data_IF_934095430309
#
_entry.id   IF_934095430309
#
_cell.length_a   1.000
_cell.length_b   1.000
_cell.length_c   1.000
_cell.angle_alpha   90.00
_cell.angle_beta   90.00
_cell.angle_gamma   90.00
#
_symmetry.space_group_name_H-M   'P 1'
#
loop_
_entity.id
_entity.type
_entity.pdbx_description
1 polymer ?
#
# COMPACT_ATOMS: atom_id res chain seq x y z
N UNK A 1 6.99 63.51 15.22
CA UNK A 1 6.39 62.80 16.01
C UNK A 1 5.85 61.59 16.55
N UNK A 2 6.42 60.42 17.04
CA UNK A 2 6.00 58.96 17.32
C UNK A 2 4.75 58.93 17.01
N UNK A 3 4.25 58.38 16.45
CA UNK A 3 2.89 57.83 16.17
C UNK A 3 2.82 56.32 17.25
N UNK A 4 1.95 56.80 18.23
CA UNK A 4 1.87 55.89 18.96
C UNK A 4 0.81 54.43 18.77
N UNK A 5 0.91 53.77 18.99
CA UNK A 5 -0.09 52.79 18.70
C UNK A 5 -1.53 53.06 19.28
N UNK A 6 -2.67 53.74 18.67
CA UNK A 6 -3.74 53.86 19.27
C UNK A 6 -4.43 52.92 20.08
N UNK A 7 -4.17 52.04 20.06
CA UNK A 7 -4.64 50.88 20.75
C UNK A 7 -4.29 50.30 21.99
N UNK A 8 -3.22 51.23 22.22
CA UNK A 8 -2.71 51.17 23.78
C UNK A 8 -3.52 51.50 25.41
N UNK A 9 -3.42 50.09 26.07
CA UNK A 9 -4.62 50.05 27.30
C UNK A 9 -3.36 50.99 27.75
N UNK A 10 -2.27 50.92 27.99
CA UNK A 10 -1.18 52.06 29.04
C UNK A 10 -0.76 52.81 28.48
N UNK A 11 -0.30 54.47 29.63
CA UNK A 11 0.80 54.92 28.85
C UNK A 11 1.43 55.46 30.29
N UNK A 12 2.96 55.25 29.86
CA UNK A 12 4.24 55.76 30.81
C UNK A 12 3.79 57.35 31.25
N UNK A 13 4.14 57.70 32.08
CA UNK A 13 4.45 58.92 32.39
C UNK A 13 5.30 59.23 33.58
N UNK A 14 6.42 60.96 33.36
CA UNK A 14 6.65 61.00 34.65
C UNK A 14 6.00 61.06 36.01
N UNK A 15 4.72 60.40 36.02
CA UNK A 15 4.18 60.12 37.60
C UNK A 15 4.12 58.80 37.77
N UNK A 16 4.64 58.26 36.40
CA UNK A 16 4.39 56.47 36.59
C UNK A 16 5.12 56.49 37.79
N UNK A 17 4.41 55.09 39.01
CA UNK A 17 5.23 54.75 39.91
C UNK A 17 6.88 53.76 39.23
N UNK A 18 7.83 54.31 40.22
CA UNK A 18 9.23 53.55 40.22
C UNK A 18 9.25 52.05 40.90
N UNK A 19 7.90 51.72 41.27
CA UNK A 19 7.87 50.17 41.91
C UNK A 19 8.04 48.94 41.29
N UNK A 20 8.25 49.11 40.00
CA UNK A 20 8.59 48.10 39.05
C UNK A 20 7.07 47.31 38.59
N UNK A 21 6.09 47.13 39.23
CA UNK A 21 4.74 46.93 39.18
C UNK A 21 3.71 47.18 37.48
N UNK A 22 4.19 47.99 37.49
CA UNK A 22 3.40 48.78 36.25
C UNK A 22 4.56 47.76 34.73
N UNK A 23 5.64 47.76 35.14
CA UNK A 23 6.69 46.77 33.93
C UNK A 23 6.49 45.45 34.02
N UNK A 24 6.49 44.52 35.22
CA UNK A 24 6.31 43.28 35.31
C UNK A 24 4.83 43.45 34.33
N UNK A 25 3.92 43.72 35.02
CA UNK A 25 2.22 43.20 34.33
C UNK A 25 2.31 43.44 32.85
N UNK A 26 3.33 44.12 32.33
CA UNK A 26 3.40 44.87 30.60
C UNK A 26 4.57 43.20 29.99
N UNK A 27 5.41 43.22 30.99
CA UNK A 27 6.20 42.03 30.21
C UNK A 27 5.17 40.52 30.74
N UNK A 28 4.43 40.38 31.48
CA UNK A 28 3.48 39.22 31.54
C UNK A 28 2.66 39.24 30.87
N UNK A 29 1.86 40.62 30.26
CA UNK A 29 1.33 40.84 29.27
C UNK A 29 2.08 40.35 28.01
N UNK A 30 2.96 40.70 27.58
CA UNK A 30 3.74 40.41 26.40
C UNK A 30 4.11 38.80 26.46
N UNK A 31 4.52 38.15 27.39
CA UNK A 31 4.90 36.92 27.66
C UNK A 31 3.62 36.02 27.44
N UNK A 32 2.54 36.42 27.58
CA UNK A 32 1.19 35.50 27.41
C UNK A 32 0.74 35.66 25.86
N UNK A 33 1.15 36.99 25.65
CA UNK A 33 0.87 37.17 23.83
C UNK A 33 1.79 36.27 23.01
N UNK A 34 2.94 36.04 23.21
CA UNK A 34 4.06 35.20 22.70
C UNK A 34 4.17 33.48 23.22
N UNK A 35 3.53 33.48 24.07
CA UNK A 35 3.12 32.01 24.04
C UNK A 35 2.01 31.95 23.21
N UNK A 36 1.03 32.59 23.16
CA UNK A 36 -0.65 32.30 22.86
C UNK A 36 -0.29 32.19 21.30
N UNK A 37 0.87 33.17 20.51
CA UNK A 37 0.95 33.06 18.82
C UNK A 37 2.22 31.81 18.58
N UNK A 38 2.80 31.44 19.91
CA UNK A 38 4.03 29.93 19.58
C UNK A 38 2.40 29.02 19.82
N UNK A 39 1.76 28.98 20.53
CA UNK A 39 0.93 27.71 20.55
C UNK A 39 -0.30 27.69 19.46
N UNK A 40 -0.24 28.83 19.18
CA UNK A 40 -0.90 28.84 17.58
C UNK A 40 -0.27 28.38 16.48
N UNK A 41 1.16 28.66 16.36
CA UNK A 41 1.84 28.03 15.75
C UNK A 41 2.23 26.58 15.90
N UNK A 42 2.65 26.25 16.55
CA UNK A 42 2.78 24.85 17.18
C UNK A 42 1.70 23.98 17.09
N UNK A 43 -0.10 24.08 17.03
CA UNK A 43 -1.33 24.23 16.63
C UNK A 43 -1.59 23.83 15.32
N UNK A 44 -0.69 25.10 14.34
CA UNK A 44 -0.95 24.69 12.69
C UNK A 44 0.31 23.74 12.68
N UNK A 45 1.53 23.72 12.65
CA UNK A 45 2.52 22.71 12.68
C UNK A 45 1.79 21.37 12.68
N UNK A 46 1.52 20.77 13.81
CA UNK A 46 0.94 19.70 14.23
C UNK A 46 -0.42 19.09 13.52
N UNK A 47 -1.56 20.34 13.03
CA UNK A 47 -2.67 20.17 11.81
C UNK A 47 -1.89 20.04 10.19
N UNK A 48 -0.79 20.75 10.21
CA UNK A 48 -0.28 20.32 8.81
C UNK A 48 0.57 18.98 8.88
N UNK A 49 1.35 19.04 9.34
CA UNK A 49 1.89 17.74 9.46
C UNK A 49 1.23 16.09 9.92
N UNK A 50 -0.12 16.34 10.44
CA UNK A 50 -0.84 15.67 10.64
C UNK A 50 -1.86 15.41 9.33
N UNK A 51 -1.58 16.34 8.51
CA UNK A 51 -2.37 16.25 7.03
C UNK A 51 -1.79 16.01 5.72
N UNK A 52 -0.10 15.76 6.64
CA UNK A 52 0.56 15.24 5.81
C UNK A 52 0.34 13.43 4.90
N UNK A 53 0.86 13.45 3.53
CA UNK A 53 0.67 11.91 3.47
C UNK A 53 1.68 11.56 3.74
N UNK A 54 1.51 10.13 4.86
CA UNK A 54 2.10 9.78 5.77
C UNK A 54 3.28 8.62 4.81
N UNK A 55 4.70 8.39 5.69
CA UNK A 55 5.40 7.51 5.09
C UNK A 55 5.18 6.10 4.56
N UNK A 56 5.60 6.12 2.96
CA UNK A 56 5.02 4.58 2.22
C UNK A 56 4.00 5.25 1.49
N UNK A 57 3.26 6.24 1.74
CA UNK A 57 2.21 6.77 1.60
C UNK A 57 2.02 7.01 -0.24
N UNK A 58 1.23 6.72 -1.01
CA UNK A 58 1.06 6.89 -2.40
C UNK A 58 0.60 8.25 -3.28
N UNK A 59 1.13 9.14 -3.71
CA UNK A 59 0.24 9.85 -4.41
C UNK A 59 0.98 9.75 -5.72
N UNK A 60 -0.69 10.57 -6.51
CA UNK A 60 -0.57 10.79 -8.19
C UNK A 60 0.36 12.16 -8.29
N UNK A 61 1.38 12.51 -9.14
CA UNK A 61 1.85 13.87 -9.26
C UNK A 61 2.36 13.89 -11.00
N UNK A 62 1.41 14.10 -11.41
CA UNK A 62 1.43 14.16 -13.24
C UNK A 62 2.58 15.45 -13.98
N UNK A 63 2.77 16.49 -12.90
CA UNK A 63 3.43 17.49 -12.86
C UNK A 63 4.72 17.61 -12.77
N UNK A 64 4.77 16.78 -11.64
CA UNK A 64 6.46 16.69 -10.77
C UNK A 64 6.73 17.89 -9.75
N UNK A 65 5.39 18.33 -9.20
CA UNK A 65 5.61 19.42 -8.10
C UNK A 65 5.55 18.83 -7.02
N UNK A 66 5.88 17.26 -6.52
CA UNK A 66 6.25 16.45 -4.82
C UNK A 66 7.80 16.87 -5.02
N UNK A 67 7.40 17.67 -3.43
CA UNK A 67 9.18 17.25 -2.91
C UNK A 67 9.58 16.96 -3.51
N UNK A 68 11.01 16.90 -3.94
CA UNK A 68 11.85 15.62 -4.24
C UNK A 68 12.89 15.26 -3.27
N UNK A 69 13.08 15.71 -2.01
CA UNK A 69 13.63 15.04 -0.23
C UNK A 69 12.54 14.46 -0.21
N UNK A 70 11.21 14.80 -0.01
CA UNK A 70 10.28 14.06 0.69
C UNK A 70 9.50 12.74 -0.14
N UNK A 71 9.79 12.65 -1.45
CA UNK A 71 8.47 11.83 -2.39
C UNK A 71 9.76 11.69 -3.61
N UNK A 72 9.83 9.96 -3.58
CA UNK A 72 10.52 9.45 -5.01
C UNK A 72 9.45 8.85 -5.70
N UNK A 73 9.61 8.86 -7.16
CA UNK A 73 9.26 7.65 -8.29
C UNK A 73 8.86 6.37 -7.66
N UNK A 74 7.47 5.49 -7.71
CA UNK A 74 7.22 4.55 -7.36
C UNK A 74 7.35 3.37 -8.53
N UNK A 75 8.75 3.59 -8.90
CA UNK A 75 9.19 2.55 -10.36
C UNK A 75 10.56 2.01 -9.50
N UNK A 76 10.23 0.93 -8.40
CA UNK A 76 11.33 0.34 -8.62
C UNK A 76 13.15 1.21 -8.34
N UNK A 77 13.00 2.02 -8.06
CA UNK A 77 14.12 2.61 -8.20
C UNK A 77 14.58 2.52 -6.41
N UNK A 78 16.62 1.92 -6.26
CA UNK A 78 16.93 1.84 -5.19
C UNK A 78 17.49 2.96 -4.31
N UNK A 79 16.83 3.97 -3.12
CA UNK A 79 16.87 4.78 -2.54
C UNK A 79 18.00 4.41 -1.04
N UNK A 80 18.52 5.69 -0.48
CA UNK A 80 19.35 5.06 0.67
C UNK A 80 18.71 4.86 1.77
N UNK A 81 19.13 3.62 3.01
CA UNK A 81 18.83 3.45 3.88
C UNK A 81 19.07 4.32 4.84
N UNK A 82 20.19 5.20 4.58
CA UNK A 82 20.54 5.96 5.81
C UNK A 82 19.76 7.13 5.64
N UNK A 83 19.46 7.74 4.56
CA UNK A 83 19.15 8.97 3.94
C UNK A 83 17.18 8.85 4.83
N UNK A 84 17.05 7.50 4.23
CA UNK A 84 15.38 7.49 4.45
C UNK A 84 15.07 6.04 5.66
N UNK A 85 16.54 6.26 6.49
CA UNK A 85 16.15 5.16 7.67
C UNK A 85 14.64 5.22 8.29
N UNK A 86 14.05 6.57 8.20
CA UNK A 86 12.72 6.61 9.05
C UNK A 86 11.54 5.33 8.52
N UNK A 87 11.71 5.51 7.29
CA UNK A 87 10.32 5.05 6.44
C UNK A 87 11.28 3.27 6.48
N UNK A 88 12.56 2.97 6.10
CA UNK A 88 13.48 1.70 6.33
C UNK A 88 12.88 0.87 7.66
N UNK A 89 12.76 1.71 8.72
CA UNK A 89 12.44 1.06 9.90
C UNK A 89 10.98 0.63 10.10
N UNK A 90 10.13 1.32 9.37
CA UNK A 90 8.75 0.83 9.34
C UNK A 90 8.37 -0.23 8.64
N UNK A 91 9.08 -0.79 7.62
CA UNK A 91 9.20 -1.71 6.61
C UNK A 91 9.80 -2.79 6.83
N UNK A 92 10.98 -2.83 7.63
CA UNK A 92 12.21 -4.00 7.87
C UNK A 92 12.39 -4.20 9.28
N UNK A 93 13.04 -5.37 9.35
CA UNK A 93 13.18 -6.08 10.80
C UNK A 93 13.70 -7.05 10.51
N UNK A 94 14.40 -7.87 11.47
CA UNK A 94 15.66 -8.84 11.69
C UNK A 94 15.41 -10.15 11.98
N UNK A 95 15.15 -10.68 11.84
CA UNK A 95 14.66 -12.21 12.11
C UNK A 95 16.21 -12.88 12.72
N UNK A 96 15.58 -12.95 13.90
CA UNK A 96 16.96 -13.34 15.02
C UNK A 96 17.50 -14.84 15.06
N UNK A 97 16.27 -16.06 14.99
CA UNK A 97 16.82 -17.15 14.80
C UNK A 97 15.35 -18.01 13.94
N UNK A 98 15.00 -19.18 13.20
CA UNK A 98 14.35 -19.93 13.26
C UNK A 98 14.55 -20.75 14.07
N UNK A 99 13.06 -21.77 14.77
CA UNK A 99 12.91 -23.04 15.99
C UNK A 99 12.59 -24.14 14.93
N UNK A 100 13.43 -24.71 14.04
CA UNK A 100 12.67 -25.73 13.07
C UNK A 100 11.53 -27.13 13.98
N UNK A 101 11.82 -27.23 15.07
CA UNK A 101 10.74 -28.10 15.79
C UNK A 101 9.44 -27.30 15.94
N UNK A 102 8.90 -26.51 15.85
CA UNK A 102 7.86 -25.56 15.59
C UNK A 102 7.73 -24.85 14.35
N UNK A 103 8.20 -24.63 13.61
CA UNK A 103 8.20 -23.70 12.76
C UNK A 103 8.25 -22.06 12.30
N UNK A 104 9.15 -21.96 13.40
CA UNK A 104 8.56 -20.52 14.24
C UNK A 104 9.85 -19.82 13.72
N UNK A 105 9.86 -18.36 13.27
CA UNK A 105 10.33 -17.30 13.16
C UNK A 105 10.50 -16.62 14.02
N UNK A 106 11.99 -16.21 14.84
CA UNK A 106 11.57 -15.39 15.94
C UNK A 106 11.89 -14.30 15.61
N UNK A 107 11.51 -13.38 15.79
CA UNK A 107 11.57 -11.78 15.89
C UNK A 107 10.85 -10.92 16.96
N UNK A 108 11.01 -10.66 17.84
CA UNK A 108 10.51 -9.70 18.91
C UNK A 108 9.70 -8.45 18.85
N UNK A 109 8.48 -8.25 19.26
CA UNK A 109 7.81 -7.04 18.90
C UNK A 109 7.32 -6.81 17.27
N UNK A 110 7.40 -7.65 16.40
CA UNK A 110 7.59 -7.65 15.20
C UNK A 110 6.29 -7.02 14.36
N UNK A 111 5.00 -7.07 15.49
CA UNK A 111 3.78 -6.36 14.61
C UNK A 111 3.09 -7.18 13.38
N UNK A 112 3.08 -7.98 12.84
CA UNK A 112 3.44 -8.45 12.04
C UNK A 112 1.52 -9.21 12.36
N UNK A 113 0.27 -9.45 11.74
CA UNK A 113 -1.06 -9.97 11.65
C UNK A 113 -1.01 -11.21 10.99
N UNK A 114 -1.80 -11.94 11.15
CA UNK A 114 -2.36 -13.04 10.33
C UNK A 114 -2.66 -12.48 8.91
N UNK A 115 -2.36 -13.59 8.24
CA UNK A 115 -2.36 -13.46 6.40
C UNK A 115 -1.31 -12.08 5.94
N UNK A 116 -0.59 -11.47 6.90
CA UNK A 116 0.08 -10.47 6.04
C UNK A 116 1.05 -10.88 5.61
N UNK A 117 1.34 -10.70 4.28
CA UNK A 117 2.43 -10.57 3.33
C UNK A 117 4.07 -10.36 3.76
N UNK A 118 4.85 -11.23 3.98
CA UNK A 118 6.63 -10.71 4.29
C UNK A 118 7.14 -11.33 3.03
N UNK A 119 8.47 -11.11 3.37
CA UNK A 119 9.93 -11.65 1.91
C UNK A 119 10.78 -11.59 3.02
N UNK A 120 11.38 -12.56 2.79
CA UNK A 120 13.49 -12.64 3.34
C UNK A 120 14.16 -12.39 2.38
N UNK A 121 15.52 -11.55 2.76
CA UNK A 121 16.61 -11.40 2.09
C UNK A 121 17.45 -12.60 1.96
N UNK A 122 16.87 -13.55 2.76
CA UNK A 122 17.97 -14.75 2.69
C UNK A 122 17.11 -16.20 2.36
N UNK A 123 18.35 -17.52 1.66
CA UNK A 123 17.81 -18.61 1.75
C UNK A 123 18.08 -19.69 2.29
N UNK A 124 17.30 -20.34 3.19
CA UNK A 124 18.00 -21.61 3.89
C UNK A 124 16.76 -21.60 4.95
N UNK A 125 16.58 -23.34 5.66
CA UNK A 125 15.90 -23.46 6.69
C UNK A 125 14.50 -24.04 6.03
N UNK A 126 13.76 -24.04 4.46
CA UNK A 126 12.70 -23.89 4.02
C UNK A 126 12.02 -22.58 3.45
N UNK A 127 13.31 -21.65 4.26
CA UNK A 127 12.87 -20.33 3.49
C UNK A 127 13.98 -20.19 2.07
N UNK A 128 13.03 -19.38 1.09
CA UNK A 128 13.59 -18.95 -0.48
C UNK A 128 13.87 -17.21 -0.30
N UNK A 129 14.79 -16.62 -0.63
CA UNK A 129 14.63 -14.88 -0.53
C UNK A 129 13.72 -14.78 -1.36
N UNK A 130 13.46 -13.55 -1.46
CA UNK A 130 12.45 -12.46 -2.35
C UNK A 130 11.39 -13.14 -2.71
N UNK A 131 10.93 -14.57 -2.10
CA UNK A 131 9.87 -15.02 -1.82
C UNK A 131 8.52 -14.85 -1.28
N UNK A 132 7.44 -14.35 -1.33
CA UNK A 132 6.53 -13.75 -0.84
C UNK A 132 5.48 -14.81 -0.12
N UNK A 133 5.56 -14.74 1.28
CA UNK A 133 5.18 -15.65 1.97
C UNK A 133 4.28 -14.70 3.26
N UNK A 134 3.25 -15.90 3.45
CA UNK A 134 2.00 -15.47 4.65
C UNK A 134 2.11 -15.17 5.96
N UNK A 135 2.08 -14.64 6.53
CA UNK A 135 2.39 -14.80 7.94
C UNK A 135 1.31 -15.62 8.75
N UNK A 136 1.29 -16.62 9.30
CA UNK A 136 0.29 -17.68 10.25
C UNK A 136 0.93 -17.50 11.51
N UNK A 137 -0.20 -17.85 12.35
CA UNK A 137 -0.35 -17.97 14.01
C UNK A 137 0.84 -16.97 14.46
N UNK A 138 1.02 -15.34 13.96
CA UNK A 138 1.63 -14.75 14.64
C UNK A 138 1.04 -15.03 16.33
N UNK A 139 2.64 -14.35 17.19
CA UNK A 139 2.35 -13.87 18.30
C UNK A 139 3.02 -12.27 18.65
N UNK A 140 3.49 -12.44 19.72
CA UNK A 140 4.24 -10.61 19.49
C UNK A 140 5.63 -11.08 19.32
N UNK A 141 6.19 -12.39 19.81
CA UNK A 141 7.66 -12.86 19.29
C UNK A 141 7.84 -13.21 18.40
N UNK A 142 7.21 -14.04 17.53
CA UNK A 142 7.39 -15.08 16.73
C UNK A 142 6.27 -15.16 15.72
N UNK A 143 6.18 -15.67 14.51
CA UNK A 143 5.33 -16.67 13.73
C UNK A 143 5.58 -17.48 13.23
N UNK A 144 4.61 -18.02 12.01
CA UNK A 144 4.59 -19.17 11.01
C UNK A 144 4.54 -18.95 9.52
N UNK A 145 4.97 -18.87 8.90
CA UNK A 145 4.82 -18.89 7.72
C UNK A 145 3.79 -20.01 6.35
N UNK A 146 3.21 -19.63 5.08
CA UNK A 146 2.63 -20.25 4.62
C UNK A 146 2.63 -19.38 3.18
N UNK A 147 2.77 -20.15 1.68
CA UNK A 147 2.73 -19.89 0.49
C UNK A 147 1.18 -19.51 0.25
N UNK A 148 0.16 -19.64 0.77
CA UNK A 148 -0.79 -19.15 0.01
C UNK A 148 -1.52 -18.62 1.78
N UNK A 149 -2.56 -17.63 1.41
CA UNK A 149 -3.03 -16.81 2.64
C UNK A 149 -3.93 -17.48 4.30
N UNK A 150 -4.04 -19.02 3.77
CA UNK A 150 -4.86 -19.86 4.44
C UNK A 150 -4.10 -21.37 4.49
N UNK A 151 -3.00 -21.00 3.84
CA UNK A 151 -2.22 -22.35 3.64
C UNK A 151 -1.58 -23.42 4.68
N UNK A 152 -1.36 -24.45 4.51
CA UNK A 152 -0.78 -25.26 5.46
C UNK A 152 0.97 -24.38 5.21
N UNK A 153 1.26 -24.45 6.96
CA UNK A 153 2.33 -23.80 7.68
C UNK A 153 3.27 -24.95 6.94
N UNK A 154 4.58 -24.47 6.54
CA UNK A 154 5.93 -24.28 5.44
C UNK A 154 6.96 -24.96 6.93
N UNK A 155 7.56 -26.24 6.20
CA UNK A 155 8.51 -27.20 7.16
C UNK A 155 9.71 -26.29 7.59
N UNK A 156 10.44 -25.79 8.52
CA UNK A 156 11.37 -25.37 8.40
C UNK A 156 12.58 -26.18 8.94
N UNK A 157 13.45 -26.11 8.39
CA UNK A 157 14.57 -27.03 8.82
C UNK A 157 15.85 -26.72 9.34
N UNK A 158 16.00 -25.75 9.20
CA UNK A 158 17.26 -25.24 10.10
C UNK A 158 16.66 -24.04 10.56
N UNK A 159 18.07 -23.37 11.28
CA UNK A 159 17.73 -21.78 11.99
C UNK A 159 18.42 -20.66 11.33
N UNK A 160 17.91 -20.17 10.80
CA UNK A 160 18.68 -18.68 9.99
C UNK A 160 18.26 -17.15 10.70
N UNK A 161 19.25 -16.35 10.60
CA UNK A 161 18.98 -14.72 10.39
C UNK A 161 19.27 -14.52 9.62
N UNK A 162 18.31 -12.90 9.61
CA UNK A 162 18.82 -11.85 8.34
C UNK A 162 17.29 -11.05 8.32
N UNK A 163 17.02 -10.38 7.15
CA UNK A 163 16.38 -9.12 6.84
C UNK A 163 15.25 -9.73 6.76
N UNK A 164 14.24 -8.98 7.38
CA UNK A 164 12.70 -9.45 6.62
C UNK A 164 12.60 -7.86 6.40
N UNK A 165 11.74 -8.17 5.00
CA UNK A 165 10.52 -7.07 4.93
C UNK A 165 8.97 -7.17 5.39
N UNK A 166 8.21 -6.35 5.92
CA UNK A 166 6.58 -6.74 6.34
C UNK A 166 5.54 -6.06 5.03
N UNK A 167 6.35 -5.36 3.96
CA UNK A 167 5.78 -4.77 2.96
C UNK A 167 6.27 -4.99 1.17
N UNK A 168 5.85 -5.96 1.25
CA UNK A 168 6.40 -6.79 0.18
C UNK A 168 6.92 -6.15 -1.82
N UNK A 169 6.07 -5.19 -1.26
CA UNK A 169 6.55 -4.01 -2.29
C UNK A 169 7.42 -3.65 -2.53
N UNK A 170 8.18 -3.20 -1.59
CA UNK A 170 9.68 -2.67 -1.14
C UNK A 170 10.73 -3.71 -1.14
N UNK A 171 11.52 -3.48 -1.94
CA UNK A 171 12.64 -4.63 -2.47
C UNK A 171 13.97 -4.32 -0.91
N UNK A 172 15.12 -5.32 -1.15
CA UNK A 172 16.21 -5.02 -0.02
C UNK A 172 17.48 -4.32 -0.96
N UNK A 173 17.03 -3.63 -2.11
CA UNK A 173 17.99 -2.79 -2.89
C UNK A 173 19.35 -3.93 -2.68
N UNK A 174 20.33 -3.49 -2.53
CA UNK A 174 22.01 -3.77 -2.68
C UNK A 174 22.01 -5.78 -1.61
N UNK A 175 21.39 -5.07 -0.86
CA UNK A 175 21.20 -6.13 0.40
C UNK A 175 21.95 -4.99 1.73
N UNK A 176 22.40 -3.71 1.80
CA UNK A 176 23.03 -3.42 2.45
C UNK A 176 22.95 -1.43 2.76
N UNK A 177 23.00 -1.22 1.79
CA UNK A 177 23.07 0.65 2.06
C UNK A 177 21.48 1.18 0.98
N UNK A 178 20.97 0.36 0.84
CA UNK A 178 19.97 0.47 -0.37
C UNK A 178 18.37 -0.06 -0.31
N UNK A 179 17.36 0.30 -0.45
CA UNK A 179 16.04 -0.28 -0.52
C UNK A 179 15.37 0.22 -1.41
N UNK A 180 14.41 -1.01 -2.44
CA UNK A 180 13.84 -0.59 -3.54
C UNK A 180 12.33 -0.16 -3.15
N UNK A 181 11.70 1.02 -3.80
CA UNK A 181 10.44 1.42 -3.49
C UNK A 181 9.99 1.06 -3.91
N UNK A 182 7.70 0.67 -3.86
CA UNK A 182 7.35 0.30 -4.77
C UNK A 182 7.23 0.34 -6.22
N UNK A 183 7.06 -0.68 -7.19
CA UNK A 183 6.55 -0.35 -8.72
C UNK A 183 5.51 -0.20 -8.66
N UNK A 184 4.72 0.82 -9.13
CA UNK A 184 3.26 1.00 -9.57
C UNK A 184 3.29 1.78 -11.44
N UNK A 185 4.49 1.41 -11.77
CA UNK A 185 3.99 1.47 -13.46
C UNK A 185 2.92 0.61 -13.75
N UNK A 186 2.07 1.08 -14.66
CA UNK A 186 1.60 -0.35 -15.72
C UNK A 186 0.43 -1.06 -14.93
N UNK A 187 0.19 -1.02 -13.34
CA UNK A 187 -0.40 -1.48 -12.62
C UNK A 187 -2.00 -0.58 -12.02
N UNK A 188 -3.26 -1.76 -11.85
CA UNK A 188 -4.07 -0.51 -11.40
C UNK A 188 -4.10 -0.82 -9.71
N UNK A 189 -4.23 0.24 -8.91
CA UNK A 189 -4.43 0.48 -7.56
C UNK A 189 -5.47 -0.90 -7.19
N UNK A 190 -6.06 -1.35 -5.91
CA UNK A 190 -6.87 -2.18 -5.48
C UNK A 190 -7.01 -2.28 -4.01
N UNK A 191 -7.95 -1.80 -3.64
CA UNK A 191 -8.36 -1.89 -1.74
C UNK A 191 -8.06 -3.52 -0.96
N UNK A 192 -7.11 -3.40 -0.59
CA UNK A 192 -7.01 -4.91 0.18
C UNK A 192 -7.92 -5.06 1.02
N UNK A 193 -7.88 -6.51 0.98
CA UNK A 193 -9.11 -7.11 2.06
C UNK A 193 -10.34 -7.49 1.18
N UNK A 194 -11.32 -8.34 1.56
CA UNK A 194 -12.31 -8.42 1.49
C UNK A 194 -13.53 -7.66 1.64
N UNK A 195 -14.32 -6.95 0.28
CA UNK A 195 -14.86 -6.23 0.81
C UNK A 195 -16.36 -6.23 1.57
N UNK A 196 -16.92 -5.63 2.73
CA UNK A 196 -18.24 -6.32 3.91
C UNK A 196 -18.76 -6.58 3.39
N UNK A 197 -19.58 -6.15 1.91
CA UNK A 197 -21.17 -6.55 1.65
C UNK A 197 -21.36 -6.87 0.39
N UNK A 198 -20.48 -5.91 -0.66
CA UNK A 198 -20.43 -6.09 -1.80
C UNK A 198 -20.02 -7.22 -2.75
N UNK A 199 -20.96 -8.00 -3.18
CA UNK A 199 -20.71 -8.95 -4.14
C UNK A 199 -20.19 -9.04 -5.71
N UNK A 200 -19.53 -9.64 -5.97
CA UNK A 200 -18.99 -9.95 -7.50
C UNK A 200 -19.91 -10.96 -8.20
N UNK A 201 -19.99 -10.93 -9.33
CA UNK A 201 -20.53 -11.52 -10.15
C UNK A 201 -21.58 -13.23 -10.17
N UNK A 202 -20.29 -13.47 -9.43
CA UNK A 202 -20.01 -15.34 -9.45
C UNK A 202 -20.51 -15.23 -7.42
N UNK A 203 -21.26 -14.53 -7.18
CA UNK A 203 -21.40 -14.34 -5.76
C UNK A 203 -19.97 -14.18 -4.94
N UNK A 204 -20.41 -14.13 -3.83
CA UNK A 204 -19.28 -13.92 -2.68
C UNK A 204 -19.04 -12.24 -2.69
N UNK A 205 -18.35 -11.93 -1.81
CA UNK A 205 -17.31 -10.49 -2.04
C UNK A 205 -16.59 -10.26 -2.59
N UNK A 206 -15.78 -9.01 -3.16
CA UNK A 206 -14.88 -8.46 -3.86
C UNK A 206 -13.38 -9.17 -2.55
N UNK A 207 -12.60 -9.20 -3.44
CA UNK A 207 -11.52 -9.47 -2.39
C UNK A 207 -9.99 -9.22 -3.41
N UNK A 208 -9.20 -8.21 -2.57
CA UNK A 208 -7.81 -7.46 -2.60
C UNK A 208 -6.29 -8.22 -2.70
N UNK A 209 -6.81 -9.24 -1.33
CA UNK A 209 -6.06 -10.09 -1.04
C UNK A 209 -5.00 -9.09 -0.18
N UNK A 210 -4.20 -9.28 0.55
CA UNK A 210 -3.40 -9.14 1.35
C UNK A 210 -2.65 -7.37 0.93
N UNK A 211 -2.33 -6.31 1.65
CA UNK A 211 -1.35 -5.58 1.73
C UNK A 211 -0.44 -5.60 0.93
N UNK A 212 0.48 -5.49 -0.88
CA UNK A 212 1.67 -5.63 -1.69
C UNK A 212 1.01 -6.97 -2.48
N UNK A 213 -0.50 -7.67 -2.40
CA UNK A 213 -0.56 -8.57 -3.04
C UNK A 213 -0.60 -7.90 -4.70
N UNK A 214 -0.01 -9.05 -5.73
CA UNK A 214 0.22 -8.60 -6.75
C UNK A 214 -0.61 -9.30 -7.65
N UNK A 215 -1.74 -9.25 -8.05
CA UNK A 215 -2.80 -9.81 -8.89
C UNK A 215 -2.65 -9.57 -10.69
N UNK A 216 -2.92 -10.79 -11.58
CA UNK A 216 -3.05 -10.26 -12.29
C UNK A 216 -3.88 -9.91 -13.21
N UNK A 217 -4.52 -9.91 -14.47
CA UNK A 217 -5.34 -9.62 -15.38
C UNK A 217 -5.84 -10.92 -15.62
N UNK A 218 -7.45 -10.85 -15.58
CA UNK A 218 -8.57 -11.87 -14.70
C UNK A 218 -9.56 -11.30 -15.88
N UNK A 219 -10.22 -12.39 -17.07
CA UNK A 219 -11.35 -12.30 -17.43
C UNK A 219 -12.59 -12.76 -16.81
N UNK A 220 -13.75 -12.81 -17.01
CA UNK A 220 -15.12 -13.89 -15.88
C UNK A 220 -15.09 -15.31 -17.00
N UNK A 221 -15.13 -16.25 -16.50
CA UNK A 221 -15.62 -17.24 -17.37
C UNK A 221 -16.78 -16.88 -18.41
N UNK A 222 -16.90 -17.16 -19.59
CA UNK A 222 -18.15 -16.99 -20.12
C UNK A 222 -18.15 -18.22 -20.88
N UNK A 223 -19.58 -18.26 -21.93
CA UNK A 223 -19.54 -19.07 -22.79
C UNK A 223 -20.51 -18.63 -23.87
N UNK A 224 -20.00 -19.32 -25.14
CA UNK A 224 -21.04 -18.95 -26.15
C UNK A 224 -21.99 -19.86 -26.77
N UNK A 225 -23.40 -19.40 -27.40
CA UNK A 225 -24.40 -20.04 -27.91
C UNK A 225 -24.96 -19.17 -29.26
N UNK A 226 -25.83 -19.40 -29.86
CA UNK A 226 -26.74 -19.33 -30.17
C UNK A 226 -27.79 -18.36 -29.57
N UNK A 227 -28.47 -17.43 -30.19
CA UNK A 227 -30.01 -16.81 -29.40
C UNK A 227 -31.19 -17.77 -29.23
N UNK A 228 -31.02 -18.87 -29.72
CA UNK A 228 -32.15 -19.97 -29.42
C UNK A 228 -31.79 -21.24 -28.81
N UNK A 229 -32.62 -22.04 -27.53
CA UNK A 229 -32.19 -23.30 -27.12
C UNK A 229 -32.01 -24.42 -28.04
N UNK A 230 -31.01 -23.78 -28.51
CA UNK A 230 -30.62 -25.54 -28.89
C UNK A 230 -29.58 -26.36 -28.02
N UNK A 231 -29.93 -27.38 -28.38
CA UNK A 231 -29.39 -28.92 -27.01
C UNK A 231 -28.15 -28.06 -26.54
N UNK A 232 -27.69 -28.39 -24.96
CA UNK A 232 -26.29 -28.59 -25.11
C UNK A 232 -25.75 -29.85 -25.28
N UNK A 233 -24.68 -29.92 -26.26
CA UNK A 233 -24.09 -31.35 -26.67
C UNK A 233 -22.91 -31.08 -25.81
N UNK A 234 -22.78 -32.05 -24.42
CA UNK A 234 -21.48 -32.20 -24.24
C UNK A 234 -20.50 -32.51 -25.20
N UNK A 235 -19.26 -32.14 -24.84
CA UNK A 235 -18.31 -32.64 -25.80
C UNK A 235 -17.67 -34.06 -25.97
N UNK A 236 -17.20 -34.69 -27.05
CA UNK A 236 -17.84 -35.69 -27.27
C UNK A 236 -18.66 -37.06 -27.92
N UNK A 237 -20.20 -36.22 -27.32
CA UNK A 237 -21.38 -36.96 -27.60
C UNK A 237 -21.85 -36.63 -29.10
N UNK A 238 -22.14 -37.44 -29.92
CA UNK A 238 -22.71 -37.84 -30.78
C UNK A 238 -24.41 -37.98 -30.74
N UNK A 239 -25.05 -37.05 -31.64
CA UNK A 239 -26.73 -37.21 -31.33
C UNK A 239 -26.70 -38.68 -32.83
N UNK A 240 -27.19 -39.66 -32.34
CA UNK A 240 -27.72 -40.50 -32.86
C UNK A 240 -29.12 -40.49 -33.35
N UNK A 241 -29.29 -39.75 -33.91
CA UNK A 241 -31.12 -39.65 -34.67
C UNK A 241 -30.79 -38.79 -35.47
N UNK A 242 -31.45 -40.12 -36.84
CA UNK A 242 -31.07 -40.45 -38.22
C UNK A 242 -31.24 -39.34 -38.84
N UNK A 243 -31.56 -38.06 -38.43
CA UNK A 243 -31.89 -37.12 -39.70
C UNK A 243 -30.84 -35.73 -39.76
N UNK A 244 -30.09 -35.17 -38.36
CA UNK A 244 -29.45 -34.05 -38.19
C UNK A 244 -28.09 -34.54 -37.93
N UNK A 245 -27.43 -33.99 -38.86
CA UNK A 245 -25.88 -34.05 -38.43
C UNK A 245 -25.35 -32.87 -37.74
N UNK A 246 -24.83 -32.92 -36.39
CA UNK A 246 -24.17 -31.48 -35.40
C UNK A 246 -23.14 -31.09 -36.21
N UNK A 247 -23.40 -30.45 -36.79
CA UNK A 247 -22.20 -29.71 -37.39
C UNK A 247 -21.38 -28.81 -36.22
N UNK A 248 -19.97 -29.13 -36.42
CA UNK A 248 -18.89 -28.21 -35.65
C UNK A 248 -19.00 -26.91 -35.66
N UNK A 249 -19.76 -26.10 -35.82
CA UNK A 249 -19.47 -24.79 -36.20
C UNK A 249 -17.60 -23.91 -35.49
N UNK A 250 -16.53 -23.26 -36.07
CA UNK A 250 -15.83 -22.93 -35.55
C UNK A 250 -16.47 -21.36 -34.86
N UNK A 251 -16.30 -21.10 -33.71
CA UNK A 251 -17.04 -19.38 -33.24
C UNK A 251 -15.96 -18.53 -33.83
N UNK A 252 -16.18 -17.50 -34.86
CA UNK A 252 -15.19 -16.25 -34.95
C UNK A 252 -14.90 -15.71 -34.04
N UNK A 253 -14.20 -14.55 -34.37
CA UNK A 253 -13.75 -13.55 -33.55
C UNK A 253 -15.01 -12.69 -33.21
N UNK A 254 -14.59 -11.75 -31.76
CA UNK A 254 -15.60 -10.85 -31.33
C UNK A 254 -15.73 -9.92 -32.35
N UNK A 255 -17.15 -9.66 -32.87
CA UNK A 255 -17.73 -8.70 -33.73
C UNK A 255 -18.41 -7.55 -33.42
N UNK A 256 -18.80 -6.72 -34.00
CA UNK A 256 -20.06 -5.70 -33.85
C UNK A 256 -21.57 -6.29 -33.83
N UNK A 257 -21.97 -5.87 -32.99
CA UNK A 257 -23.32 -6.74 -33.17
C UNK A 257 -24.85 -5.67 -33.23
N UNK A 258 -23.67 -4.30 -33.71
CA UNK A 258 -25.06 -3.65 -34.09
C UNK A 258 -25.39 -2.39 -32.88
N UNK A 259 -25.03 -2.97 -31.99
CA UNK A 259 -25.86 -2.08 -30.88
C UNK A 259 -24.44 -1.34 -30.09
N UNK A 260 -23.39 -2.46 -29.88
CA UNK A 260 -22.74 -1.87 -28.68
C UNK A 260 -21.01 -1.76 -29.13
N UNK A 261 -21.31 -1.27 -31.02
CA UNK A 261 -20.60 -1.14 -31.75
C UNK A 261 -19.00 -2.12 -31.84
N UNK A 262 -18.32 -2.01 -32.28
CA UNK A 262 -16.85 -3.11 -32.57
C UNK A 262 -16.28 -3.30 -31.31
N UNK A 263 -16.17 -4.45 -31.04
CA UNK A 263 -15.02 -4.81 -29.79
C UNK A 263 -13.89 -4.26 -29.79
N UNK A 264 -13.19 -4.10 -29.05
CA UNK A 264 -11.69 -3.24 -28.92
C UNK A 264 -10.64 -4.90 -28.43
N UNK A 265 -9.60 -5.00 -29.57
CA UNK A 265 -9.18 -6.41 -29.21
C UNK A 265 -7.27 -5.64 -28.86
N UNK A 266 -6.76 -6.64 -28.28
CA UNK A 266 -5.24 -6.48 -27.69
C UNK A 266 -5.15 -7.64 -26.94
N UNK A 267 -3.70 -7.75 -26.21
CA UNK A 267 -2.92 -8.61 -25.88
C UNK A 267 -3.25 -8.66 -24.15
N UNK A 268 -3.94 -7.57 -23.78
CA UNK A 268 -4.26 -7.39 -22.32
C UNK A 268 -5.68 -6.62 -22.13
N UNK A 269 -6.27 -7.36 -21.12
CA UNK A 269 -7.55 -6.63 -21.05
C UNK A 269 -7.64 -5.83 -20.15
N UNK A 270 -7.83 -4.44 -20.57
CA UNK A 270 -8.14 -2.97 -19.28
C UNK A 270 -9.48 -2.86 -19.39
N UNK A 271 -9.73 -2.24 -18.56
CA UNK A 271 -11.12 -0.93 -18.79
C UNK A 271 -10.40 0.46 -19.22
N UNK A 272 -11.08 1.42 -19.66
CA UNK A 272 -10.61 2.28 -20.25
C UNK A 272 -9.76 3.27 -18.96
N UNK A 273 -8.63 3.73 -19.22
CA UNK A 273 -7.24 4.08 -18.32
C UNK A 273 -7.09 5.65 -18.78
N UNK A 274 -6.44 6.41 -17.90
CA UNK A 274 -5.39 7.34 -18.35
C UNK A 274 -4.02 6.79 -17.16
N UNK A 275 -2.73 7.14 -17.86
CA UNK A 275 -1.59 7.31 -17.01
C UNK A 275 -0.89 8.15 -16.30
N UNK A 276 -0.64 8.40 -15.30
CA UNK A 276 -0.50 9.13 -14.00
C UNK A 276 0.92 8.43 -13.66
N UNK A 277 1.63 9.48 -13.00
CA UNK A 277 2.67 9.43 -12.33
C UNK A 277 2.84 9.33 -10.91
N UNK A 278 3.50 7.97 -10.05
CA UNK A 278 2.83 7.69 -9.10
C UNK A 278 4.24 8.21 -7.85
N UNK A 279 4.14 9.07 -7.26
CA UNK A 279 5.52 9.15 -6.07
C UNK A 279 5.06 8.12 -4.59
N UNK A 280 5.88 8.17 -4.15
CA UNK A 280 5.70 7.71 -2.49
C UNK A 280 6.55 8.42 -1.55
N UNK A 281 5.99 8.21 -0.80
CA UNK A 281 6.51 8.99 0.74
C UNK A 281 7.95 8.82 1.14
N UNK A 282 8.68 9.09 1.05
CA UNK A 282 10.21 8.42 1.74
C UNK A 282 10.61 9.10 3.16
N UNK A 283 10.35 10.88 3.34
CA UNK A 283 11.27 11.57 4.65
C UNK A 283 9.70 12.19 5.21
#
# INVERSE_FOLDING_TARGET
MAVFNPSKTRTWTKNTPADGDLIDDEIDRIYENAQYSKDRHDQTDANLSAAQVPLGGIIEDNLDQANSSLFKEANSQAISRTTFVTLWNLIHRNVTSITPATDRINLSSHGCIEGQLVKFAFTGGGITALTKYYVRNPTTNDFQISTTPSGSIIDLTSSQTGDMIVNVEYGFGDGSTTYNVPDRRGIFARGAGTHGSRAKAANGNYDGGSVGFDGQDRSHSHIHGLIAPYLRMAPGNAMADGTTFGVSTSLGLPTNDGSNGSPRMGDETTPAWIAVKYKVRVA
#
